data_IF_269986858246
#
_entry.id   IF_269986858246
#
_cell.length_a   1.000
_cell.length_b   1.000
_cell.length_c   1.000
_cell.angle_alpha   90.00
_cell.angle_beta   90.00
_cell.angle_gamma   90.00
#
_symmetry.space_group_name_H-M   'P 1'
#
loop_
_entity.id
_entity.type
_entity.pdbx_description
1 polymer ?
#
# COMPACT_ATOMS: atom_id res chain seq x y z
N UNK A 1 -1.63 1.57 7.54
CA UNK A 1 -2.01 1.33 8.85
C UNK A 1 -3.25 3.02 9.38
N UNK A 2 -2.03 3.75 9.46
CA UNK A 2 -2.85 4.85 9.85
C UNK A 2 -4.35 4.93 8.84
N UNK A 3 -4.57 5.02 7.51
CA UNK A 3 -5.76 4.92 7.06
C UNK A 3 -6.56 4.06 7.47
N UNK A 4 -6.23 2.89 7.00
CA UNK A 4 -6.98 2.02 7.65
C UNK A 4 -7.83 2.65 9.18
N UNK A 5 -6.96 2.78 9.95
CA UNK A 5 -7.82 3.01 11.02
C UNK A 5 -8.28 4.61 11.02
N UNK A 6 -8.12 5.64 10.55
CA UNK A 6 -8.87 6.80 10.48
C UNK A 6 -9.49 7.17 9.35
N UNK A 7 -9.84 6.23 8.18
CA UNK A 7 -10.23 6.50 6.85
C UNK A 7 -9.64 7.62 5.89
N UNK A 8 -8.55 7.92 5.93
CA UNK A 8 -7.75 8.64 4.85
C UNK A 8 -6.47 8.68 5.64
N UNK A 9 -5.66 9.01 4.68
CA UNK A 9 -3.57 9.35 4.86
C UNK A 9 -3.48 10.57 5.96
N UNK A 10 -2.69 10.38 6.88
CA UNK A 10 -1.76 11.38 7.18
C UNK A 10 -1.97 12.46 7.12
N UNK A 11 -1.24 12.86 5.95
CA UNK A 11 -1.05 13.67 4.65
C UNK A 11 -1.82 13.79 3.65
N UNK A 12 -2.41 14.98 3.20
CA UNK A 12 -3.43 15.07 1.76
C UNK A 12 -2.77 16.22 1.53
N UNK A 13 -3.17 16.40 0.01
CA UNK A 13 -3.30 17.59 -0.79
C UNK A 13 -3.60 17.30 -2.39
N UNK A 14 -3.91 18.32 -2.66
CA UNK A 14 -4.04 18.34 -4.29
C UNK A 14 -2.89 18.08 -5.48
N UNK A 15 -2.17 18.94 -4.54
CA UNK A 15 -0.77 19.68 -5.26
C UNK A 15 0.61 18.37 -4.49
N UNK A 16 1.25 17.81 -5.48
CA UNK A 16 2.12 16.59 -4.85
C UNK A 16 3.04 18.08 -4.23
N UNK A 17 3.57 18.75 -4.57
CA UNK A 17 4.91 19.55 -4.24
C UNK A 17 4.41 19.82 -2.77
N UNK A 18 3.27 20.30 -2.85
CA UNK A 18 2.78 20.68 -1.16
C UNK A 18 2.13 19.39 -0.39
N UNK A 19 2.03 18.06 -0.94
CA UNK A 19 2.06 17.15 -0.20
C UNK A 19 3.73 16.06 0.24
N UNK A 20 4.45 16.42 -0.69
CA UNK A 20 5.46 16.46 -0.15
C UNK A 20 6.27 17.01 0.90
N UNK A 21 6.25 18.50 1.06
CA UNK A 21 6.39 19.34 2.22
C UNK A 21 6.28 19.34 3.20
N UNK A 22 5.05 18.53 3.26
CA UNK A 22 3.90 17.68 4.37
C UNK A 22 4.48 17.03 4.95
N UNK A 23 5.10 15.74 4.01
CA UNK A 23 5.61 14.38 4.37
C UNK A 23 6.76 14.70 5.27
N UNK A 24 7.54 15.82 4.55
CA UNK A 24 8.80 16.48 5.44
C UNK A 24 9.03 17.48 6.20
N UNK A 25 7.92 17.86 6.36
CA UNK A 25 7.86 18.29 7.70
C UNK A 25 6.62 19.06 8.57
N UNK A 26 5.37 18.59 8.01
CA UNK A 26 4.38 18.52 8.87
C UNK A 26 3.84 17.47 10.12
N UNK A 27 3.90 18.16 11.74
CA UNK A 27 3.72 16.95 12.45
C UNK A 27 2.61 16.07 12.06
N UNK A 28 2.79 15.02 12.58
CA UNK A 28 1.88 13.50 12.10
C UNK A 28 0.86 14.35 13.36
N UNK A 29 -0.08 14.34 13.07
CA UNK A 29 -1.42 14.80 13.95
C UNK A 29 -2.41 13.23 14.28
N UNK A 30 -3.34 12.67 15.32
CA UNK A 30 -4.07 11.77 15.54
C UNK A 30 -4.88 12.58 16.10
N UNK A 31 -6.20 11.12 15.03
CA UNK A 31 -7.31 11.55 15.50
C UNK A 31 -7.87 10.38 17.30
N UNK A 32 -8.48 11.24 17.96
CA UNK A 32 -8.67 11.09 19.01
C UNK A 32 -9.54 9.50 19.45
N UNK A 33 -9.77 8.74 18.71
CA UNK A 33 -10.07 7.36 18.75
C UNK A 33 -9.01 6.15 18.69
N UNK A 34 -7.71 6.84 18.79
CA UNK A 34 -6.32 6.18 18.23
C UNK A 34 -5.99 5.59 19.76
N UNK A 35 -5.91 4.78 20.17
CA UNK A 35 -4.57 3.71 21.23
C UNK A 35 -3.52 4.55 21.48
N UNK A 36 -2.97 4.62 22.30
CA UNK A 36 -1.71 4.70 22.85
C UNK A 36 -0.78 3.62 22.06
N UNK A 37 -0.97 2.50 21.90
CA UNK A 37 -0.44 1.61 21.89
C UNK A 37 -0.30 2.05 19.73
N UNK A 38 -1.00 2.43 19.15
CA UNK A 38 -1.54 2.18 17.48
C UNK A 38 -0.26 3.99 17.53
N UNK A 39 -0.68 4.83 18.25
CA UNK A 39 0.31 5.69 17.92
C UNK A 39 1.30 5.80 18.20
N UNK A 40 1.80 5.01 19.11
CA UNK A 40 3.54 4.96 18.93
C UNK A 40 4.15 4.07 18.11
N UNK A 41 3.09 3.18 17.85
CA UNK A 41 4.11 2.04 16.17
C UNK A 41 3.71 3.27 15.48
N UNK A 42 2.80 4.01 14.98
CA UNK A 42 3.10 5.45 13.89
C UNK A 42 3.68 6.35 14.18
N UNK A 43 4.47 6.68 15.15
CA UNK A 43 5.70 7.55 15.56
C UNK A 43 6.54 6.77 14.96
N UNK A 44 6.98 5.49 15.28
CA UNK A 44 7.74 4.25 15.00
C UNK A 44 8.51 4.36 13.48
N UNK A 45 6.96 4.16 12.82
CA UNK A 45 7.08 3.82 11.68
C UNK A 45 7.19 4.81 10.10
N UNK A 46 6.17 5.96 10.33
CA UNK A 46 6.65 7.51 9.87
C UNK A 46 7.67 8.54 10.26
N UNK A 47 8.99 7.69 11.24
CA UNK A 47 9.78 8.34 11.58
C UNK A 47 10.61 9.01 10.17
N UNK A 48 11.24 10.19 10.27
CA UNK A 48 11.59 10.49 8.96
C UNK A 48 13.08 9.93 8.63
N UNK A 49 13.90 10.11 10.12
CA UNK A 49 15.15 9.53 10.68
C UNK A 49 14.74 8.44 9.66
N UNK A 50 15.53 7.47 8.65
CA UNK A 50 15.23 6.54 8.16
C UNK A 50 16.54 5.00 9.37
N UNK A 51 17.05 5.70 9.80
CA UNK A 51 18.54 4.69 10.08
C UNK A 51 17.63 4.60 12.10
N UNK A 52 16.50 5.90 12.33
CA UNK A 52 15.78 4.97 13.53
C UNK A 52 14.32 4.83 13.24
N UNK A 53 14.04 4.63 11.88
CA UNK A 53 12.77 3.73 11.73
C UNK A 53 12.66 2.64 12.23
N UNK A 54 11.20 2.13 12.95
CA UNK A 54 11.21 0.66 13.41
C UNK A 54 10.89 -0.46 12.05
N UNK A 55 11.42 -1.40 11.52
CA UNK A 55 11.93 -1.64 10.60
C UNK A 55 13.32 -1.92 9.87
N UNK A 56 14.12 -0.46 10.41
CA UNK A 56 14.93 -0.34 9.26
C UNK A 56 16.46 -0.42 10.97
N UNK A 57 16.04 -1.22 11.97
CA UNK A 57 16.98 -1.12 13.04
C UNK A 57 17.61 -2.37 13.09
N UNK A 58 18.53 -2.52 13.81
CA UNK A 58 19.20 -3.68 13.76
C UNK A 58 18.13 -5.05 14.10
N UNK A 59 16.97 -5.07 14.44
CA UNK A 59 15.98 -6.19 15.20
C UNK A 59 15.04 -6.32 13.11
N UNK A 60 15.44 -5.84 12.44
CA UNK A 60 14.66 -5.22 11.10
C UNK A 60 13.00 -5.50 11.53
N UNK A 61 12.57 -6.42 10.95
CA UNK A 61 11.52 -7.13 10.83
C UNK A 61 10.84 -7.28 11.84
N UNK A 62 11.50 -8.25 13.34
CA UNK A 62 10.89 -8.62 14.28
C UNK A 62 10.87 -7.60 15.24
N UNK A 63 11.27 -6.28 15.48
CA UNK A 63 10.80 -5.21 16.20
C UNK A 63 9.42 -4.49 15.95
N UNK A 64 8.94 -4.79 14.58
CA UNK A 64 7.65 -4.42 13.94
C UNK A 64 6.80 -5.48 15.06
N UNK A 65 7.32 -6.75 14.69
CA UNK A 65 6.31 -7.29 14.62
C UNK A 65 5.85 -8.09 16.69
N UNK A 66 6.55 -7.57 17.51
CA UNK A 66 7.33 -7.49 18.77
C UNK A 66 6.52 -6.27 19.62
N UNK A 67 6.39 -5.54 18.15
CA UNK A 67 5.85 -4.15 19.35
C UNK A 67 4.13 -4.55 19.69
N UNK A 68 3.82 -3.74 20.76
CA UNK A 68 2.66 -3.92 21.28
C UNK A 68 1.28 -4.09 21.15
N UNK A 69 1.37 -3.15 20.13
CA UNK A 69 0.04 -3.03 19.38
C UNK A 69 -0.16 -4.32 18.45
N UNK A 70 0.56 -5.25 17.85
CA UNK A 70 0.66 -6.40 17.92
C UNK A 70 0.50 -7.65 18.85
N UNK A 71 0.51 -7.69 19.76
CA UNK A 71 0.24 -8.52 21.27
C UNK A 71 -0.75 -9.81 20.85
N UNK A 72 -1.78 -9.56 20.03
CA UNK A 72 -2.82 -10.57 19.82
C UNK A 72 -2.59 -10.80 18.48
N UNK A 73 -1.70 -10.81 17.55
CA UNK A 73 -1.06 -11.62 16.48
C UNK A 73 -0.35 -12.23 16.44
N UNK A 74 -1.51 -13.50 15.94
CA UNK A 74 -0.21 -15.10 16.45
C UNK A 74 0.11 -14.79 14.45
N UNK A 75 1.73 -14.53 14.57
CA UNK A 75 2.44 -14.46 13.67
C UNK A 75 2.52 -16.09 12.23
N UNK A 76 2.47 -17.18 13.50
CA UNK A 76 2.59 -18.59 12.84
C UNK A 76 0.83 -18.78 12.13
N UNK A 77 0.05 -18.57 13.52
CA UNK A 77 -1.11 -19.06 12.50
C UNK A 77 -1.93 -18.17 11.39
N UNK A 78 -1.16 -17.02 11.14
CA UNK A 78 -1.60 -16.20 10.21
C UNK A 78 -0.77 -16.29 9.10
N UNK A 79 0.46 -16.84 9.23
CA UNK A 79 1.59 -17.33 8.20
C UNK A 79 0.87 -18.93 7.48
N UNK A 80 -0.03 -19.65 8.44
CA UNK A 80 -0.30 -21.14 7.88
C UNK A 80 -1.85 -20.95 7.44
N UNK A 81 -2.62 -19.29 7.56
CA UNK A 81 -4.07 -18.69 7.10
C UNK A 81 -5.24 -19.53 7.90
N UNK A 82 -5.03 -19.79 8.94
CA UNK A 82 -5.50 -20.54 10.01
C UNK A 82 -6.37 -19.57 11.11
N UNK A 83 -6.07 -18.27 10.94
CA UNK A 83 -6.48 -16.66 11.25
C UNK A 83 -7.80 -16.74 10.38
N UNK A 84 -9.54 -16.37 11.13
CA UNK A 84 -9.89 -15.77 10.66
C UNK A 84 -10.18 -14.87 10.20
N UNK A 85 -10.24 -14.32 9.20
CA UNK A 85 -10.28 -12.84 8.66
C UNK A 85 -11.53 -12.00 9.18
N UNK A 86 -10.97 -10.89 9.98
CA UNK A 86 -12.47 -9.66 10.44
C UNK A 86 -13.51 -9.69 9.17
N UNK A 87 -13.14 -9.77 7.94
CA UNK A 87 -14.34 -9.58 6.96
C UNK A 87 -13.96 -10.41 5.37
N UNK A 88 -15.17 -11.12 5.05
CA UNK A 88 -14.83 -12.28 4.20
C UNK A 88 -15.80 -10.98 2.70
N UNK A 89 -15.09 -10.95 2.00
CA UNK A 89 -15.72 -10.14 0.76
C UNK A 89 -17.34 -10.68 0.19
N UNK A 90 -18.33 -10.78 -0.30
CA UNK A 90 -18.68 -11.40 -1.13
C UNK A 90 -18.45 -12.12 -2.42
N UNK A 91 -18.41 -13.03 -2.82
CA UNK A 91 -17.55 -13.63 -4.29
C UNK A 91 -18.96 -15.01 -4.52
N UNK A 92 -19.40 -14.51 -5.61
CA UNK A 92 -20.07 -15.54 -6.47
C UNK A 92 -19.34 -16.87 -7.26
N UNK A 93 -18.10 -16.81 -7.28
CA UNK A 93 -17.55 -17.77 -7.75
C UNK A 93 -16.36 -17.19 -8.64
N UNK A 94 -16.06 -17.95 -9.52
CA UNK A 94 -15.27 -18.14 -10.67
C UNK A 94 -15.71 -16.64 -11.77
N UNK A 95 -14.53 -15.75 -11.45
CA UNK A 95 -15.14 -14.55 -12.75
C UNK A 95 -15.78 -13.24 -12.40
N UNK A 96 -16.00 -13.85 -10.85
CA UNK A 96 -16.97 -12.22 -10.11
C UNK A 96 -15.98 -11.12 -10.11
N UNK A 97 -16.79 -10.42 -10.68
CA UNK A 97 -16.64 -9.07 -10.93
C UNK A 97 -16.85 -8.12 -9.84
N UNK A 98 -17.96 -8.27 -9.25
CA UNK A 98 -19.13 -6.95 -8.11
C UNK A 98 -17.76 -6.86 -7.11
N UNK A 99 -17.04 -6.84 -6.67
CA UNK A 99 -16.32 -6.20 -6.02
C UNK A 99 -15.60 -5.11 -6.64
N UNK A 100 -15.24 -5.08 -7.92
CA UNK A 100 -14.65 -3.93 -8.57
C UNK A 100 -15.27 -3.16 -9.09
N UNK A 101 -14.93 -1.02 -9.83
CA UNK A 101 -15.63 -0.66 -10.50
C UNK A 101 -16.10 -0.49 -11.65
N UNK A 102 -17.43 -0.33 -12.42
CA UNK A 102 -17.48 -1.20 -13.76
C UNK A 102 -16.49 -0.12 -14.65
N UNK A 103 -15.55 -1.14 -15.18
CA UNK A 103 -14.84 -0.79 -16.25
C UNK A 103 -15.76 0.20 -17.14
N UNK A 104 -16.98 0.20 -17.77
CA UNK A 104 -17.15 0.54 -18.71
C UNK A 104 -17.31 2.32 -18.46
N UNK A 105 -17.28 2.75 -16.83
CA UNK A 105 -17.24 4.06 -16.81
C UNK A 105 -15.89 5.13 -16.60
N UNK A 106 -14.68 4.05 -16.67
CA UNK A 106 -13.09 4.17 -17.03
C UNK A 106 -13.34 3.86 -18.76
N UNK A 107 -13.15 5.87 -18.96
CA UNK A 107 -12.71 5.88 -20.68
C UNK A 107 -11.61 5.31 -20.70
N UNK A 108 -11.31 3.68 -21.52
CA UNK A 108 -10.25 3.08 -21.70
C UNK A 108 -9.99 3.87 -23.47
N UNK A 109 -10.95 4.89 -23.51
CA UNK A 109 -10.74 5.43 -25.30
C UNK A 109 -9.85 6.31 -25.17
N UNK A 110 -8.75 6.61 -23.61
CA UNK A 110 -7.43 7.14 -24.25
C UNK A 110 -6.13 6.40 -24.01
N UNK A 111 -6.08 5.54 -23.93
CA UNK A 111 -5.11 4.55 -23.51
C UNK A 111 -4.62 3.97 -24.67
N UNK A 112 -5.50 3.32 -25.79
CA UNK A 112 -5.93 2.42 -26.91
C UNK A 112 -4.78 3.27 -28.04
N UNK A 113 -4.83 4.49 -28.02
CA UNK A 113 -4.30 5.29 -28.65
C UNK A 113 -2.62 5.31 -28.65
N UNK A 114 -2.29 5.11 -27.76
CA UNK A 114 -0.36 4.80 -27.25
C UNK A 114 0.11 3.93 -27.60
N UNK A 115 -0.62 2.76 -28.02
CA UNK A 115 -0.02 1.83 -28.63
C UNK A 115 -0.17 0.87 -30.10
N UNK A 116 -0.67 2.21 -31.14
CA UNK A 116 -0.19 1.53 -32.28
C UNK A 116 1.23 1.74 -32.59
N UNK A 117 2.17 0.59 -32.79
CA UNK A 117 3.20 0.90 -33.20
C UNK A 117 3.32 2.15 -34.71
N UNK A 118 4.13 3.34 -34.17
CA UNK A 118 4.65 4.27 -35.58
C UNK A 118 5.67 3.24 -36.21
N UNK A 119 5.88 3.44 -37.09
CA UNK A 119 6.48 2.28 -38.17
C UNK A 119 7.84 2.74 -37.72
N UNK A 120 9.01 1.90 -38.02
CA UNK A 120 10.43 2.29 -38.41
C UNK A 120 10.93 2.34 -37.36
N UNK A 121 11.36 1.13 -36.21
CA UNK A 121 12.23 0.25 -35.09
C UNK A 121 11.91 -1.12 -35.34
N UNK A 122 12.95 -1.82 -35.79
CA UNK A 122 12.66 -2.86 -36.17
C UNK A 122 12.28 -4.10 -35.32
N UNK A 123 11.15 -4.72 -35.53
CA UNK A 123 10.33 -5.86 -34.67
C UNK A 123 11.14 -7.29 -34.27
N UNK A 124 13.03 -7.29 -34.74
CA UNK A 124 13.96 -8.24 -34.45
C UNK A 124 14.32 -7.82 -33.06
N UNK A 125 14.40 -6.63 -32.67
CA UNK A 125 15.01 -6.47 -31.42
C UNK A 125 14.29 -6.41 -30.40
N UNK A 126 12.99 -5.66 -30.39
CA UNK A 126 11.86 -5.73 -29.40
C UNK A 126 11.57 -7.61 -29.11
N UNK A 127 11.67 -8.13 -30.17
CA UNK A 127 11.36 -9.25 -29.86
C UNK A 127 12.45 -10.28 -29.29
N UNK A 128 13.38 -9.92 -29.17
CA UNK A 128 14.55 -10.61 -28.69
C UNK A 128 14.86 -9.60 -26.88
N UNK A 129 14.04 -8.92 -26.75
CA UNK A 129 13.87 -8.27 -25.64
C UNK A 129 13.29 -9.20 -24.26
N UNK A 130 12.48 -10.24 -24.97
CA UNK A 130 11.41 -10.74 -24.42
C UNK A 130 11.12 -12.17 -24.75
N UNK A 131 12.63 -12.82 -25.25
CA UNK A 131 12.37 -14.05 -25.44
C UNK A 131 12.67 -15.00 -24.55
N UNK A 132 13.25 -14.69 -23.30
CA UNK A 132 13.32 -15.00 -21.65
C UNK A 132 12.10 -15.20 -20.84
N UNK A 133 11.07 -14.72 -21.56
CA UNK A 133 10.03 -14.31 -20.57
C UNK A 133 8.96 -15.97 -20.77
#
# INVERSE_FOLDING_TARGET
>A
IFEMAAGSPPWISRNNTKLFMKILYDQLRFPRNFSSDLQDLLKKLLQRDVTRRIGNTWKGAAAVKEHVWFKKVDWLKMLNRTTNPPFVPPNTGYGDVSNFPDATKCSVSKMAKAHAPSDSVEASTFADEFKDF
#
